data_IF_605119042833
#
_entry.id   IF_605119042833
#
_cell.length_a   1.000
_cell.length_b   1.000
_cell.length_c   1.000
_cell.angle_alpha   90.00
_cell.angle_beta   90.00
_cell.angle_gamma   90.00
#
_symmetry.space_group_name_H-M   'P 1'
#
loop_
_entity.id
_entity.type
_entity.pdbx_description
1 polymer ?
#
# COMPACT_ATOMS: atom_id res chain seq x y z
N UNK A 1 1.85 27.44 25.08
CA UNK A 1 1.37 25.42 25.51
C UNK A 1 0.05 25.39 25.66
N UNK A 2 -0.59 24.58 24.89
CA UNK A 2 -1.64 24.22 24.19
C UNK A 2 -2.29 23.21 25.62
N UNK A 3 -2.83 23.21 26.70
CA UNK A 3 -3.27 22.18 27.42
C UNK A 3 -4.47 21.71 26.73
N UNK A 4 -4.30 20.19 26.38
CA UNK A 4 -5.48 19.88 26.14
C UNK A 4 -5.85 18.31 26.86
N UNK A 5 -7.03 19.13 27.80
CA UNK A 5 -7.40 18.19 28.22
C UNK A 5 -8.38 16.77 27.75
N UNK A 6 -8.07 15.93 28.04
CA UNK A 6 -8.79 14.57 27.74
C UNK A 6 -9.11 14.06 28.48
N UNK A 7 -9.86 14.29 29.58
CA UNK A 7 -10.67 13.58 30.85
C UNK A 7 -11.79 13.39 30.63
N UNK A 8 -12.24 13.54 29.17
CA UNK A 8 -13.67 13.00 28.49
C UNK A 8 -13.34 12.36 26.58
N UNK A 9 -12.10 11.85 27.04
CA UNK A 9 -11.97 11.28 25.67
C UNK A 9 -10.92 10.21 25.64
N UNK A 10 -11.80 8.99 24.75
CA UNK A 10 -11.46 8.25 24.44
C UNK A 10 -10.19 7.96 23.86
N UNK A 11 -8.85 7.90 23.96
CA UNK A 11 -7.79 7.82 23.47
C UNK A 11 -7.39 6.29 22.92
N UNK A 12 -6.52 6.50 22.26
CA UNK A 12 -6.04 5.37 21.50
C UNK A 12 -4.77 5.23 21.11
N UNK A 13 -3.43 4.74 21.57
CA UNK A 13 -2.28 5.15 21.36
C UNK A 13 -1.47 3.77 20.45
N UNK A 14 -0.98 3.76 19.18
CA UNK A 14 -0.17 3.08 18.88
C UNK A 14 0.93 3.14 18.74
N UNK A 15 1.87 2.17 19.33
CA UNK A 15 3.16 2.28 19.79
C UNK A 15 3.79 0.87 19.03
N UNK A 16 5.26 1.19 18.60
CA UNK A 16 5.85 0.50 18.72
C UNK A 16 6.39 -0.26 19.73
N UNK A 17 6.77 0.34 20.97
CA UNK A 17 7.63 0.39 22.04
C UNK A 17 5.99 0.46 23.56
N UNK A 18 6.94 -0.11 24.61
CA UNK A 18 6.24 -0.19 25.72
C UNK A 18 6.11 0.73 26.57
N UNK A 19 5.61 2.06 25.99
CA UNK A 19 6.27 3.36 26.73
C UNK A 19 5.22 3.89 27.20
N UNK A 20 4.19 3.08 27.52
CA UNK A 20 3.17 3.42 28.46
C UNK A 20 2.46 2.70 29.55
N UNK A 21 2.68 3.14 30.41
CA UNK A 21 2.16 2.48 31.81
C UNK A 21 0.38 2.83 32.05
N UNK A 22 0.01 1.56 33.04
CA UNK A 22 -1.52 1.84 33.16
C UNK A 22 -2.90 1.84 32.10
N UNK A 23 -2.26 1.49 31.05
CA UNK A 23 -3.78 1.59 30.17
C UNK A 23 -3.59 0.03 29.87
N UNK A 24 -5.13 -0.61 29.22
CA UNK A 24 -5.58 -1.43 28.78
C UNK A 24 -4.35 -1.61 27.21
N UNK A 25 -3.55 -2.88 26.74
CA UNK A 25 -2.89 -3.21 26.07
C UNK A 25 -3.14 -4.07 25.05
N UNK A 26 -3.19 -4.04 23.83
CA UNK A 26 -3.43 -5.14 23.08
C UNK A 26 -2.45 -5.04 21.93
N UNK A 27 -1.94 -6.10 21.90
CA UNK A 27 -0.83 -6.98 20.96
C UNK A 27 -1.24 -6.96 19.57
N UNK A 28 -0.59 -6.93 18.75
CA UNK A 28 -0.71 -7.35 16.91
C UNK A 28 0.50 -7.78 16.26
N UNK A 29 0.47 -8.64 16.27
CA UNK A 29 1.96 -9.79 15.52
C UNK A 29 1.17 -9.71 13.81
N UNK A 30 2.16 -8.79 13.66
CA UNK A 30 2.25 -8.38 11.86
C UNK A 30 3.36 -8.73 11.32
N UNK A 31 3.33 -9.27 9.92
CA UNK A 31 4.28 -9.31 8.95
C UNK A 31 4.48 -8.50 7.58
N UNK A 32 5.11 -7.51 7.18
CA UNK A 32 4.45 -6.75 5.91
C UNK A 32 4.95 -8.02 4.84
N UNK A 33 3.86 -7.42 3.96
CA UNK A 33 3.94 -8.71 3.00
C UNK A 33 4.50 -7.45 1.58
N UNK A 34 5.18 -8.30 0.94
CA UNK A 34 6.24 -6.92 -0.40
C UNK A 34 5.09 -6.97 -1.13
N UNK A 35 5.09 -5.91 -2.13
CA UNK A 35 4.62 -5.68 -3.49
C UNK A 35 4.72 -6.27 -4.35
N UNK A 36 3.42 -7.16 -4.84
CA UNK A 36 3.36 -7.79 -6.17
C UNK A 36 3.74 -7.11 -7.42
N UNK A 37 3.95 -6.09 -7.56
CA UNK A 37 4.51 -4.96 -8.41
C UNK A 37 4.39 -5.50 -9.83
N UNK A 38 2.85 -5.62 -10.14
CA UNK A 38 2.41 -6.34 -11.12
C UNK A 38 2.61 -7.67 -11.63
N UNK A 39 3.50 -8.46 -10.76
CA UNK A 39 3.73 -10.24 -11.02
C UNK A 39 2.77 -10.54 -10.53
N UNK A 40 1.58 -10.36 -11.46
CA UNK A 40 -0.05 -10.95 -11.18
C UNK A 40 -0.05 -12.75 -10.79
N UNK A 41 1.02 -13.39 -11.52
CA UNK A 41 1.42 -14.63 -11.34
C UNK A 41 1.89 -15.09 -10.31
N UNK A 42 2.44 -14.30 -9.54
CA UNK A 42 3.22 -14.31 -8.09
C UNK A 42 1.98 -14.40 -6.95
N UNK A 43 1.47 -13.05 -7.44
CA UNK A 43 -0.26 -13.02 -6.63
C UNK A 43 -0.93 -14.18 -6.66
N UNK A 44 -1.32 -14.59 -8.14
CA UNK A 44 -1.93 -15.58 -8.14
C UNK A 44 -2.01 -17.27 -6.93
N UNK A 45 -0.44 -17.33 -7.32
CA UNK A 45 0.24 -18.74 -6.49
C UNK A 45 0.18 -18.65 -5.55
N UNK A 46 0.71 -17.41 -5.04
CA UNK A 46 0.42 -17.28 -3.06
C UNK A 46 -0.74 -16.92 -2.75
N UNK A 47 -1.92 -17.16 -3.43
CA UNK A 47 -3.65 -16.72 -3.07
C UNK A 47 -3.68 -18.45 -3.05
N UNK A 48 -3.80 -19.02 -3.72
CA UNK A 48 -3.99 -20.63 -4.09
C UNK A 48 -3.53 -21.14 -2.87
N UNK A 49 -1.56 -20.81 -2.22
CA UNK A 49 -1.19 -21.43 -1.43
C UNK A 49 -1.75 -20.88 -0.20
N UNK A 50 -1.88 -19.38 0.38
CA UNK A 50 -2.88 -19.31 1.20
C UNK A 50 -4.37 -20.23 1.78
N UNK A 51 -4.80 -20.07 0.27
CA UNK A 51 -6.41 -20.81 0.26
C UNK A 51 -6.11 -22.18 0.66
N UNK A 52 -5.04 -23.00 -0.01
CA UNK A 52 -5.12 -24.15 0.67
C UNK A 52 -4.92 -24.21 2.38
N UNK A 53 -3.85 -23.36 2.71
CA UNK A 53 -3.47 -23.75 4.28
C UNK A 53 -4.75 -22.36 5.16
N UNK A 54 -5.72 -22.64 4.60
CA UNK A 54 -6.77 -22.16 4.95
C UNK A 54 -6.47 -20.74 5.62
N UNK A 55 -6.10 -19.98 5.25
CA UNK A 55 -5.49 -18.43 5.58
C UNK A 55 -7.11 -17.68 5.17
N UNK A 56 -6.94 -17.07 5.72
CA UNK A 56 -8.31 -15.39 5.36
C UNK A 56 -7.71 -14.49 4.92
N UNK A 57 -7.88 -14.33 3.98
CA UNK A 57 -7.23 -13.58 2.67
C UNK A 57 -8.10 -12.18 2.33
N UNK A 58 -8.03 -11.03 2.64
CA UNK A 58 -8.56 -9.63 1.93
C UNK A 58 -7.20 -9.42 0.61
N UNK A 59 -8.06 -9.00 -0.45
CA UNK A 59 -7.61 -8.26 -1.38
C UNK A 59 -8.02 -6.99 -1.24
N UNK A 60 -7.18 -6.06 -1.16
CA UNK A 60 -7.14 -4.28 -1.27
C UNK A 60 -7.65 -3.96 -2.34
N UNK A 61 -8.36 -3.79 -3.96
CA UNK A 61 -8.36 -3.18 -4.72
C UNK A 61 -8.85 -1.68 -4.56
N UNK A 62 -7.76 -0.60 -5.20
CA UNK A 62 -7.71 0.88 -5.05
C UNK A 62 -9.25 1.03 -5.26
N UNK A 63 -9.86 0.92 -6.33
CA UNK A 63 -11.14 1.38 -6.61
C UNK A 63 -11.81 0.29 -7.71
N UNK A 64 -13.57 0.63 -7.88
CA UNK A 64 -14.51 -0.09 -8.59
C UNK A 64 -13.66 -1.08 -9.60
N UNK A 65 -13.50 -0.23 -10.51
CA UNK A 65 -12.30 -0.69 -11.67
C UNK A 65 -11.07 -1.81 -11.55
N UNK A 66 -10.62 -1.41 -10.49
CA UNK A 66 -9.17 -2.12 -10.20
C UNK A 66 -9.84 -3.58 -10.12
N UNK A 67 -11.00 -3.28 -8.52
CA UNK A 67 -11.49 -4.48 -8.10
C UNK A 67 -12.04 -5.51 -9.09
N UNK A 68 -13.06 -5.02 -10.21
CA UNK A 68 -13.62 -5.85 -11.51
C UNK A 68 -12.61 -6.29 -12.34
N UNK A 69 -11.55 -5.30 -12.48
CA UNK A 69 -10.39 -6.50 -13.70
C UNK A 69 -10.05 -7.93 -12.95
N UNK A 70 -9.44 -7.35 -11.22
CA UNK A 70 -9.21 -8.18 -10.31
C UNK A 70 -10.06 -9.39 -10.38
N UNK A 71 -11.25 -9.40 -9.41
CA UNK A 71 -12.73 -10.31 -10.17
C UNK A 71 -12.42 -11.22 -11.26
N UNK A 72 -12.33 -10.37 -12.12
CA UNK A 72 -12.06 -11.31 -13.61
C UNK A 72 -10.75 -12.16 -13.43
N UNK A 73 -9.86 -11.87 -13.66
CA UNK A 73 -8.55 -12.67 -13.07
C UNK A 73 -8.80 -13.79 -12.60
N UNK A 74 -9.47 -14.42 -11.09
CA UNK A 74 -9.59 -14.89 -9.84
C UNK A 74 -10.70 -15.96 -10.64
N UNK A 75 -11.31 -14.98 -11.22
CA UNK A 75 -12.36 -16.10 -11.99
C UNK A 75 -11.58 -17.24 -13.24
N UNK A 76 -11.15 -16.47 -14.04
CA UNK A 76 -10.23 -17.05 -15.36
C UNK A 76 -9.47 -18.06 -14.29
N UNK A 77 -8.85 -17.83 -13.59
CA UNK A 77 -7.99 -18.52 -12.95
C UNK A 77 -8.60 -19.67 -12.13
N UNK A 78 -9.68 -20.25 -11.57
CA UNK A 78 -10.51 -20.56 -11.22
C UNK A 78 -10.69 -20.53 -9.75
N UNK A 79 -10.25 -19.26 -8.90
CA UNK A 79 -10.04 -18.68 -7.52
C UNK A 79 -11.35 -18.36 -7.13
N UNK A 80 -11.77 -19.46 -6.24
CA UNK A 80 -13.24 -19.08 -5.42
C UNK A 80 -13.13 -17.52 -5.03
N UNK A 81 -13.77 -16.70 -4.74
CA UNK A 81 -13.66 -15.32 -3.78
C UNK A 81 -15.34 -14.78 -3.32
N UNK A 82 -15.29 -13.92 -2.92
CA UNK A 82 -16.24 -13.00 -2.51
C UNK A 82 -15.97 -11.60 -2.93
N UNK A 83 -17.04 -10.92 -3.77
CA UNK A 83 -16.82 -9.13 -3.70
C UNK A 83 -17.77 -8.39 -3.00
N UNK A 84 -17.25 -8.00 -1.85
CA UNK A 84 -17.88 -7.36 -0.59
C UNK A 84 -17.53 -6.21 -0.07
N UNK A 85 -18.46 -5.00 -0.12
CA UNK A 85 -18.01 -4.00 0.39
C UNK A 85 -17.12 -4.06 1.62
N UNK A 86 -17.35 -4.42 3.00
CA UNK A 86 -16.41 -4.69 3.42
C UNK A 86 -16.43 -6.59 4.33
N UNK A 87 -14.83 -6.45 4.59
CA UNK A 87 -14.58 -7.73 4.90
C UNK A 87 -14.51 -8.18 6.61
N UNK A 88 -15.89 -8.85 7.00
CA UNK A 88 -16.01 -9.16 8.17
C UNK A 88 -16.06 -10.41 7.90
N UNK A 89 -16.53 -11.05 8.93
CA UNK A 89 -16.65 -12.46 9.56
C UNK A 89 -16.03 -13.65 8.65
N UNK A 90 -15.01 -13.03 8.19
CA UNK A 90 -13.97 -13.96 6.91
C UNK A 90 -13.96 -15.88 7.66
N UNK A 91 -14.20 -16.80 6.92
CA UNK A 91 -14.02 -18.11 7.03
C UNK A 91 -12.33 -18.45 6.66
N UNK A 92 -12.21 -19.31 7.52
CA UNK A 92 -10.75 -19.98 6.76
C UNK A 92 -10.69 -20.32 5.32
N UNK A 93 -9.84 -19.61 4.58
CA UNK A 93 -9.44 -20.22 3.44
C UNK A 93 -10.28 -19.26 2.43
N UNK A 94 -11.14 -18.11 2.97
CA UNK A 94 -12.14 -17.65 2.07
C UNK A 94 -11.21 -16.45 2.03
N UNK A 95 -11.51 -15.42 0.21
CA UNK A 95 -10.66 -14.63 -0.36
C UNK A 95 -11.60 -13.62 -0.23
N UNK A 96 -11.93 -12.64 0.16
CA UNK A 96 -12.40 -11.12 -0.06
C UNK A 96 -12.08 -10.56 -0.96
N UNK A 97 -12.58 -9.88 -1.81
CA UNK A 97 -11.91 -8.62 -2.71
C UNK A 97 -12.91 -7.16 -2.40
N UNK A 98 -12.73 -6.63 -1.60
CA UNK A 98 -12.90 -5.03 -1.55
C UNK A 98 -12.23 -3.93 -1.81
N UNK A 99 -12.54 -3.12 -1.66
CA UNK A 99 -12.23 -1.76 -2.22
C UNK A 99 -11.55 -0.98 -1.11
N UNK A 100 -10.35 -0.60 -1.10
CA UNK A 100 -9.72 -0.06 0.00
C UNK A 100 -8.27 -0.10 -0.49
N UNK A 101 -6.99 0.12 0.49
CA UNK A 101 -6.06 0.10 -0.01
C UNK A 101 -4.92 0.87 1.16
N UNK A 102 -3.62 0.38 1.71
CA UNK A 102 -2.94 0.34 2.61
C UNK A 102 -1.54 0.63 1.71
N UNK A 103 -0.63 1.39 2.44
CA UNK A 103 1.02 1.52 2.21
C UNK A 103 0.93 0.07 1.79
N UNK A 104 1.40 -0.56 2.51
CA UNK A 104 1.78 -1.90 1.88
C UNK A 104 0.42 -3.36 2.29
N UNK A 105 1.27 -4.33 1.93
CA UNK A 105 -0.18 -5.44 2.60
C UNK A 105 0.77 -6.54 3.77
N UNK A 106 -0.25 -7.20 5.02
CA UNK A 106 0.36 -7.68 6.04
C UNK A 106 -0.10 -8.49 6.40
N UNK A 107 0.64 -9.32 6.87
CA UNK A 107 0.37 -10.87 7.46
C UNK A 107 -0.16 -10.73 8.84
N UNK A 108 -1.44 -11.53 9.22
CA UNK A 108 -1.51 -11.41 11.02
C UNK A 108 -1.74 -13.09 11.15
N UNK A 109 -0.66 -12.96 12.04
CA UNK A 109 -0.40 -14.11 12.70
C UNK A 109 -1.84 -14.65 13.78
N UNK A 110 -2.00 -14.34 14.90
CA UNK A 110 -3.14 -14.48 15.75
C UNK A 110 -4.52 -14.33 14.97
N UNK A 111 -4.80 -13.55 14.13
CA UNK A 111 -5.91 -13.70 13.21
C UNK A 111 -6.23 -14.53 11.94
N UNK A 112 -4.92 -15.17 11.54
CA UNK A 112 -4.75 -16.01 10.49
C UNK A 112 -4.93 -15.18 9.03
N UNK A 113 -4.92 -14.13 9.50
CA UNK A 113 -5.28 -12.87 8.13
C UNK A 113 -4.44 -12.57 7.52
N UNK A 114 -4.46 -12.60 6.47
CA UNK A 114 -3.43 -12.07 4.96
C UNK A 114 -4.46 -10.63 4.55
N UNK A 115 -3.57 -9.50 4.32
CA UNK A 115 -4.15 -8.41 3.54
C UNK A 115 -3.32 -8.14 2.48
N UNK A 116 -3.73 -8.02 1.22
CA UNK A 116 -2.91 -7.73 0.40
C UNK A 116 -3.57 -6.80 -0.39
N UNK A 117 -2.54 -5.22 -0.55
CA UNK A 117 -3.16 -3.79 -0.95
C UNK A 117 -2.43 -4.09 -2.64
N UNK A 118 -3.78 -3.87 -3.36
CA UNK A 118 -3.05 -4.15 -4.73
C UNK A 118 -3.55 -2.63 -5.61
N UNK A 119 -3.83 -1.41 -4.84
CA UNK A 119 -4.04 0.18 -5.03
C UNK A 119 -3.50 0.10 -6.36
N UNK A 120 -1.97 -0.06 -6.49
CA UNK A 120 -1.49 0.66 -8.05
C UNK A 120 -1.06 -0.75 -9.10
N UNK A 121 -1.41 -2.22 -8.68
CA UNK A 121 -1.10 -3.21 -9.44
C UNK A 121 -2.03 -2.93 -10.69
N UNK A 122 -3.47 -2.43 -10.48
CA UNK A 122 -4.42 -2.06 -12.30
C UNK A 122 -4.76 -0.91 -12.72
N UNK A 123 -3.62 0.23 -11.83
CA UNK A 123 -3.92 1.24 -12.50
C UNK A 123 -2.75 1.89 -13.71
N UNK A 124 -3.58 1.66 -14.84
CA UNK A 124 -3.07 1.81 -15.85
C UNK A 124 -1.97 3.17 -16.35
N UNK A 125 -1.11 3.53 -16.40
CA UNK A 125 -0.28 4.31 -15.94
C UNK A 125 -1.29 5.89 -16.54
N UNK A 126 -1.66 6.82 -16.07
CA UNK A 126 -2.87 7.50 -16.47
C UNK A 126 -2.36 8.50 -17.05
N UNK A 127 -1.72 8.43 -18.34
CA UNK A 127 -1.67 9.51 -19.68
C UNK A 127 -1.78 10.66 -19.02
N UNK A 128 -1.59 11.20 -18.23
CA UNK A 128 -2.31 12.22 -17.57
C UNK A 128 -1.83 13.11 -18.90
N UNK A 129 -2.80 13.68 -19.39
CA UNK A 129 -3.56 14.49 -20.57
C UNK A 129 -3.02 15.76 -19.67
N UNK A 130 -1.57 15.87 -19.94
CA UNK A 130 -1.17 17.55 -19.52
C UNK A 130 -2.08 18.31 -20.17
N UNK A 131 -3.11 19.01 -19.38
CA UNK A 131 -3.48 20.44 -19.55
C UNK A 131 -2.61 21.38 -19.79
N UNK A 132 -1.67 21.45 -20.73
CA UNK A 132 -1.20 22.48 -21.16
C UNK A 132 -1.45 23.30 -20.97
N UNK A 133 -1.16 24.16 -19.31
CA UNK A 133 -1.21 25.25 -18.77
C UNK A 133 0.14 25.70 -19.45
N UNK A 134 -0.03 26.91 -20.96
CA UNK A 134 1.14 27.02 -21.49
C UNK A 134 2.57 28.43 -20.78
N UNK A 135 2.73 27.86 -19.65
CA UNK A 135 3.74 27.95 -18.78
C UNK A 135 5.03 27.33 -17.76
N UNK A 136 4.38 26.05 -18.91
CA UNK A 136 5.15 25.27 -18.45
C UNK A 136 5.69 24.03 -19.14
N UNK A 137 6.31 24.37 -19.97
CA UNK A 137 6.50 23.71 -21.48
C UNK A 137 8.09 23.29 -20.85
N UNK A 138 9.17 23.40 -19.94
CA UNK A 138 10.18 22.74 -19.69
C UNK A 138 10.57 22.02 -18.68
N UNK A 139 9.28 21.14 -17.82
CA UNK A 139 9.93 20.27 -16.90
C UNK A 139 10.52 19.04 -16.92
N UNK A 140 10.43 18.29 -18.31
CA UNK A 140 10.92 17.48 -18.22
C UNK A 140 12.31 16.79 -19.29
N UNK A 141 12.57 17.96 -19.03
CA UNK A 141 14.69 17.90 -18.74
C UNK A 141 15.15 18.79 -18.19
N UNK A 142 15.30 18.50 -16.94
CA UNK A 142 16.15 18.62 -16.03
C UNK A 142 17.09 18.10 -16.72
N UNK A 143 18.38 18.61 -18.03
CA UNK A 143 19.16 18.16 -18.22
C UNK A 143 20.02 18.44 -17.21
N UNK A 144 21.19 17.61 -16.77
CA UNK A 144 22.24 17.73 -15.77
C UNK A 144 22.98 19.16 -16.52
N UNK A 145 23.11 19.21 -17.32
CA UNK A 145 23.40 20.42 -17.75
C UNK A 145 23.04 22.23 -17.50
N UNK A 146 21.75 21.81 -16.50
CA UNK A 146 21.12 23.39 -15.83
C UNK A 146 21.93 23.33 -14.30
N UNK A 147 22.34 22.13 -13.96
CA UNK A 147 22.57 22.28 -12.38
C UNK A 147 24.24 22.66 -12.18
N UNK A 148 23.95 23.62 -11.68
CA UNK A 148 25.44 24.28 -11.15
C UNK A 148 26.01 23.80 -9.60
N UNK A 149 27.69 23.66 -9.80
CA UNK A 149 27.85 23.34 -8.53
C UNK A 149 27.47 24.02 -7.78
N UNK A 150 27.05 23.99 -5.98
CA UNK A 150 26.69 24.40 -5.62
C UNK A 150 24.92 24.51 -5.06
N UNK A 151 24.72 24.29 -6.33
CA UNK A 151 23.17 23.78 -6.04
C UNK A 151 22.65 23.08 -4.98
N UNK A 152 21.52 23.03 -4.19
CA UNK A 152 20.43 22.11 -3.66
C UNK A 152 19.60 21.56 -3.87
N UNK A 153 19.80 19.73 -4.50
CA UNK A 153 19.17 18.96 -4.88
C UNK A 153 18.45 17.95 -3.89
N UNK A 154 17.47 16.92 -4.25
CA UNK A 154 16.75 16.43 -3.13
C UNK A 154 16.80 14.96 -4.32
N UNK A 155 17.57 14.47 -3.85
CA UNK A 155 17.51 12.64 -4.49
C UNK A 155 16.50 11.80 -3.98
N UNK A 156 16.45 11.19 -4.27
CA UNK A 156 14.88 10.15 -3.91
C UNK A 156 14.95 9.09 -3.34
N UNK A 157 16.36 8.95 -3.02
CA UNK A 157 16.45 7.90 -1.87
C UNK A 157 17.58 8.05 -1.26
N UNK A 158 18.68 9.27 -0.97
CA UNK A 158 19.07 9.86 -0.30
C UNK A 158 19.10 11.32 0.34
N UNK A 159 17.87 12.15 0.31
CA UNK A 159 17.43 13.18 0.80
C UNK A 159 17.70 14.12 0.05
N UNK A 160 18.19 15.38 0.89
CA UNK A 160 18.95 16.54 0.73
C UNK A 160 20.36 16.49 0.50
N UNK A 161 21.03 17.00 -0.59
CA UNK A 161 22.60 17.34 -0.86
C UNK A 161 22.77 18.44 -1.77
N UNK A 162 24.16 18.57 -1.88
CA UNK A 162 24.72 19.56 -2.79
C UNK A 162 25.25 18.90 -3.76
N UNK A 163 24.90 19.91 -5.16
CA UNK A 163 25.62 19.16 -6.40
C UNK A 163 26.72 19.66 -6.54
N UNK A 164 27.51 18.77 -6.81
CA UNK A 164 29.19 18.77 -6.77
C UNK A 164 29.89 18.78 -8.73
N UNK A 165 28.89 18.22 -9.11
CA UNK A 165 29.41 18.31 -10.93
C UNK A 165 29.24 16.36 -10.70
N UNK A 166 29.35 16.00 -12.51
CA UNK A 166 29.49 14.71 -12.88
C UNK A 166 30.75 14.32 -12.91
N UNK A 167 31.30 13.33 -12.61
CA UNK A 167 32.24 12.68 -13.15
C UNK A 167 32.25 11.90 -14.24
N UNK A 168 32.61 11.62 -15.35
CA UNK A 168 32.96 10.96 -16.27
C UNK A 168 33.62 9.98 -16.25
#
# INVERSE_FOLDING_TARGET
KFEYNFEEKQIIYLEQNDSIKNIQKYYFETREINFYNLQLDLLLADIVTYQKNKKKVVLLAGNEISAKKLCNILKENQINYKHEQEAENIKPGEIIVTIGGFSSGFENYDLNLIVISLQNNFEEPVKRKKKLSSTFKDSEKIVFADLKPGDIVVHQTHGIGQFIGVNT
#
